data_IF_440504970670
#
_entry.id   IF_440504970670
#
_cell.length_a   1.000
_cell.length_b   1.000
_cell.length_c   1.000
_cell.angle_alpha   90.00
_cell.angle_beta   90.00
_cell.angle_gamma   90.00
#
_symmetry.space_group_name_H-M   'P 1'
#
loop_
_entity.id
_entity.type
_entity.pdbx_description
1 polymer ?
#
# COMPACT_ATOMS: atom_id res chain seq x y z
N UNK A 1 -1.95 -14.07 0.75
CA UNK A 1 -1.88 -12.68 0.23
C UNK A 1 -2.68 -11.57 0.84
N UNK A 2 -3.97 -12.06 0.97
CA UNK A 2 -4.66 -11.04 2.15
C UNK A 2 -3.63 -10.38 3.06
N UNK A 3 -3.78 -10.95 4.35
CA UNK A 3 -2.14 -10.74 5.29
C UNK A 3 -1.39 -9.33 5.38
N UNK A 4 -0.93 -9.48 3.98
CA UNK A 4 -0.07 -8.29 3.59
C UNK A 4 -1.04 -7.09 2.81
N UNK A 5 -1.86 -7.37 1.90
CA UNK A 5 -2.93 -6.59 1.71
C UNK A 5 -3.55 -5.50 3.11
N UNK A 6 -3.47 -6.26 4.16
CA UNK A 6 -4.53 -6.03 5.56
C UNK A 6 -3.45 -5.04 6.45
N UNK A 7 -2.01 -5.39 6.16
CA UNK A 7 -0.65 -5.05 6.66
C UNK A 7 -0.63 -3.55 5.92
N UNK A 8 -0.11 -3.65 5.12
CA UNK A 8 0.40 -2.43 4.31
C UNK A 8 -0.76 -1.97 3.17
N UNK A 9 -0.64 -0.55 3.42
CA UNK A 9 -1.19 0.12 2.43
C UNK A 9 -0.24 1.55 2.20
N UNK A 10 -0.63 2.05 1.34
CA UNK A 10 0.05 2.99 0.59
C UNK A 10 -1.40 4.64 0.31
N UNK A 11 -1.05 5.96 0.65
CA UNK A 11 -1.64 6.95 -0.02
C UNK A 11 -1.24 7.65 -1.16
N UNK A 12 -0.28 7.01 -1.90
CA UNK A 12 0.56 7.25 -3.37
C UNK A 12 1.99 7.91 -2.42
N UNK A 13 1.99 8.49 -1.16
CA UNK A 13 3.18 9.70 -1.09
C UNK A 13 3.87 8.50 -0.33
N UNK A 14 3.61 7.84 1.19
CA UNK A 14 4.27 7.13 2.27
C UNK A 14 3.19 5.42 1.73
N UNK A 15 4.35 4.57 2.08
CA UNK A 15 4.16 3.60 2.65
C UNK A 15 3.48 3.42 4.02
N UNK A 16 2.60 2.38 4.53
CA UNK A 16 2.29 2.46 5.94
C UNK A 16 2.00 0.75 6.38
N UNK A 17 2.62 0.71 7.23
CA UNK A 17 2.71 -0.74 7.72
C UNK A 17 2.35 -0.88 9.23
N UNK A 18 0.86 -1.51 9.48
CA UNK A 18 -0.02 -1.54 10.57
C UNK A 18 -0.36 -0.22 11.44
N UNK A 19 -0.58 1.12 10.13
CA UNK A 19 -1.43 2.67 9.96
C UNK A 19 0.29 3.20 10.46
N UNK A 20 1.54 2.61 9.95
CA UNK A 20 2.64 3.44 10.66
C UNK A 20 3.56 3.85 9.14
N UNK A 21 3.96 4.88 9.04
CA UNK A 21 4.78 5.24 8.11
C UNK A 21 5.85 4.18 7.75
N UNK A 22 6.12 3.66 6.96
CA UNK A 22 7.42 2.87 6.89
C UNK A 22 8.20 3.48 6.04
N UNK A 23 8.24 4.10 4.61
CA UNK A 23 8.88 4.60 3.74
C UNK A 23 8.06 5.02 3.04
N UNK A 24 8.88 6.52 2.43
CA UNK A 24 8.48 6.86 1.08
C UNK A 24 8.44 6.48 0.04
N UNK A 25 7.17 6.37 -0.98
CA UNK A 25 6.87 6.02 -2.27
C UNK A 25 8.05 6.28 -2.75
N UNK A 26 8.76 5.67 -3.89
CA UNK A 26 9.58 5.60 -4.55
C UNK A 26 9.94 5.24 -6.49
N UNK A 27 8.27 4.43 -6.43
CA UNK A 27 7.74 4.74 -7.77
C UNK A 27 6.05 4.57 -7.39
N UNK A 28 5.40 5.92 -7.92
CA UNK A 28 4.27 6.11 -8.05
C UNK A 28 2.76 5.10 -8.46
N UNK A 29 3.89 4.38 -9.70
CA UNK A 29 2.98 3.39 -10.37
C UNK A 29 2.81 2.43 -9.41
N UNK A 30 3.99 1.97 -9.23
CA UNK A 30 3.92 0.82 -8.15
C UNK A 30 2.80 0.47 -7.16
N UNK A 31 2.88 2.01 -6.42
CA UNK A 31 2.00 2.31 -5.48
C UNK A 31 0.09 2.36 -5.77
N UNK A 32 0.46 2.44 -6.69
CA UNK A 32 -1.28 2.80 -7.18
C UNK A 32 -1.48 1.06 -7.63
N UNK A 33 -1.12 0.77 -8.37
CA UNK A 33 -1.05 -0.90 -8.96
C UNK A 33 -1.03 -1.60 -7.69
N UNK A 34 -0.53 -1.24 -6.31
CA UNK A 34 -0.55 -2.28 -5.28
C UNK A 34 -1.72 -1.52 -4.72
N UNK A 35 -2.21 -0.24 -4.60
CA UNK A 35 -3.46 0.13 -3.78
C UNK A 35 -4.73 -0.20 -4.67
N UNK A 36 -4.58 -0.56 -6.05
CA UNK A 36 -6.01 -0.84 -6.82
C UNK A 36 -5.99 -2.23 -6.42
N UNK A 37 -5.01 -3.41 -6.28
CA UNK A 37 -5.09 -4.83 -6.40
C UNK A 37 -5.76 -4.92 -4.74
N UNK A 38 -5.48 -4.10 -4.06
CA UNK A 38 -5.88 -4.21 -2.33
C UNK A 38 -6.94 -3.95 -1.97
N UNK A 39 -7.37 -2.55 -3.05
CA UNK A 39 -9.60 -2.06 -3.22
C UNK A 39 -10.00 -3.71 -3.62
N UNK A 40 -9.12 -3.88 -4.76
CA UNK A 40 -10.38 -4.74 -5.36
C UNK A 40 -10.29 -6.25 -4.88
N UNK A 41 -9.64 -6.65 -3.58
CA UNK A 41 -10.10 -7.91 -2.80
C UNK A 41 -10.68 -7.82 -1.74
N UNK A 42 -11.09 -6.58 -1.25
CA UNK A 42 -12.49 -6.16 -0.78
C UNK A 42 -13.66 -6.61 -0.93
#
# INVERSE_FOLDING_TARGET
>A
MRYLLDIVSTDGYYWYMSGKICERVSDYRTAAFFEIGRLLTL
#
